data_IF_870027784938
#
_entry.id   IF_870027784938
#
_cell.length_a   1.000
_cell.length_b   1.000
_cell.length_c   1.000
_cell.angle_alpha   90.00
_cell.angle_beta   90.00
_cell.angle_gamma   90.00
#
_symmetry.space_group_name_H-M   'P 1'
#
loop_
_entity.id
_entity.type
_entity.pdbx_description
1 polymer ?
#
# COMPACT_ATOMS: atom_id res chain seq x y z
N UNK A 1 -15.19 -13.67 -14.87
CA UNK A 1 -15.31 -14.45 -13.77
C UNK A 1 -13.53 -14.17 -13.57
N UNK A 2 -13.23 -14.04 -12.28
CA UNK A 2 -11.82 -13.43 -12.05
C UNK A 2 -11.83 -12.20 -11.04
N UNK A 3 -13.17 -11.81 -10.74
CA UNK A 3 -13.25 -10.63 -10.00
C UNK A 3 -12.86 -10.66 -8.24
N UNK A 4 -12.64 -12.16 -7.60
CA UNK A 4 -12.02 -12.16 -6.45
C UNK A 4 -11.09 -11.37 -5.85
N UNK A 5 -11.74 -10.83 -4.69
CA UNK A 5 -10.78 -9.45 -4.30
C UNK A 5 -10.94 -8.50 -4.98
N UNK A 6 -11.35 -8.08 -5.94
CA UNK A 6 -10.89 -6.94 -6.85
C UNK A 6 -12.08 -5.95 -5.80
N UNK A 7 -13.46 -6.35 -5.98
CA UNK A 7 -14.81 -5.27 -5.55
C UNK A 7 -14.58 -4.66 -3.99
N UNK A 8 -13.72 -5.94 -3.30
CA UNK A 8 -13.58 -5.92 -1.65
C UNK A 8 -12.33 -4.74 -1.94
N UNK A 9 -11.55 -5.09 -2.41
CA UNK A 9 -10.39 -4.07 -3.01
C UNK A 9 -10.41 -2.53 -3.10
N UNK A 10 -11.56 -2.91 -3.82
CA UNK A 10 -11.78 -1.20 -4.47
C UNK A 10 -12.84 -0.23 -3.35
N UNK A 11 -13.57 -1.43 -2.89
CA UNK A 11 -14.51 -0.76 -1.90
C UNK A 11 -13.52 -0.37 -0.21
N UNK A 12 -12.19 -1.06 -0.32
CA UNK A 12 -11.41 -0.64 1.39
C UNK A 12 -10.78 0.72 0.81
N UNK A 13 -10.30 0.85 -0.75
CA UNK A 13 -9.55 1.86 -0.59
C UNK A 13 -10.07 2.78 -1.32
N UNK A 14 -11.66 2.74 -1.43
CA UNK A 14 -12.44 4.16 -1.72
C UNK A 14 -12.92 5.02 0.00
N UNK A 15 -13.11 4.28 0.33
CA UNK A 15 -13.11 4.30 1.98
C UNK A 15 -11.89 5.03 3.00
N UNK A 16 -10.78 4.28 2.68
CA UNK A 16 -9.37 4.67 3.03
C UNK A 16 -9.20 6.21 2.58
N UNK A 17 -9.50 6.59 1.23
CA UNK A 17 -9.52 7.77 0.51
C UNK A 17 -10.09 8.97 0.92
N UNK A 18 -11.20 8.42 1.22
CA UNK A 18 -12.24 9.41 1.63
C UNK A 18 -12.06 9.59 3.05
N UNK A 19 -11.53 8.70 4.21
CA UNK A 19 -10.92 8.88 5.70
C UNK A 19 -10.05 9.97 5.59
N UNK A 20 -9.00 9.98 3.99
CA UNK A 20 -8.00 10.50 4.30
C UNK A 20 -8.29 11.78 3.86
N UNK A 21 -9.00 12.19 2.98
CA UNK A 21 -9.87 13.60 2.96
C UNK A 21 -10.34 14.41 4.10
N UNK A 22 -10.95 13.47 4.81
CA UNK A 22 -11.77 14.10 5.86
C UNK A 22 -10.86 14.12 7.25
N UNK A 23 -9.67 13.92 6.79
CA UNK A 23 -8.87 14.07 7.82
C UNK A 23 -7.85 15.48 7.69
N UNK A 24 -7.57 15.44 6.30
CA UNK A 24 -7.17 16.75 5.95
C UNK A 24 -8.28 18.22 6.19
N UNK A 25 -9.40 17.53 6.41
CA UNK A 25 -10.46 18.88 6.55
C UNK A 25 -11.01 18.90 8.15
N UNK A 26 -9.80 17.91 8.96
CA UNK A 26 -9.65 18.27 10.45
C UNK A 26 -11.19 17.57 10.96
N UNK A 27 -11.94 16.70 9.90
CA UNK A 27 -13.21 15.60 10.25
C UNK A 27 -12.87 14.30 11.10
N UNK A 28 -12.12 14.21 11.80
CA UNK A 28 -11.34 13.07 12.29
C UNK A 28 -12.65 12.28 12.79
N UNK A 29 -14.00 12.19 13.16
CA UNK A 29 -14.49 11.18 13.57
C UNK A 29 -15.68 10.80 12.55
N UNK A 30 -15.51 11.62 11.05
CA UNK A 30 -15.95 10.98 10.58
C UNK A 30 -14.98 10.02 9.62
N UNK A 31 -13.83 10.37 9.33
CA UNK A 31 -12.84 9.85 9.06
C UNK A 31 -12.11 8.52 10.09
N UNK A 32 -13.00 8.26 11.14
CA UNK A 32 -12.93 7.14 11.51
C UNK A 32 -14.01 6.11 11.67
N UNK A 33 -15.51 6.46 11.41
CA UNK A 33 -16.22 5.93 10.65
C UNK A 33 -16.34 5.11 9.51
N UNK A 34 -15.55 6.01 8.61
CA UNK A 34 -14.95 5.14 7.42
C UNK A 34 -14.40 4.46 7.23
N UNK A 35 -13.61 4.67 8.15
CA UNK A 35 -11.91 3.36 8.52
C UNK A 35 -12.50 2.23 9.18
N UNK A 36 -13.54 2.73 10.25
CA UNK A 36 -14.19 1.28 10.46
C UNK A 36 -14.92 0.58 9.66
N UNK A 37 -15.51 1.28 8.83
CA UNK A 37 -16.56 0.40 8.12
C UNK A 37 -15.34 -0.05 7.15
N UNK A 38 -14.32 0.26 6.73
CA UNK A 38 -12.93 -0.39 5.75
C UNK A 38 -12.90 -1.32 6.00
N UNK A 39 -12.51 -2.31 7.81
CA UNK A 39 -11.94 -3.30 8.35
C UNK A 39 -13.49 -4.21 8.45
N UNK A 40 -14.46 -4.40 7.70
CA UNK A 40 -15.69 -4.71 7.79
C UNK A 40 -16.06 -5.28 5.37
N UNK A 41 -16.37 -6.14 5.52
CA UNK A 41 -16.80 -6.77 4.27
C UNK A 41 -18.07 -6.45 4.25
N UNK A 42 -19.10 -6.02 2.82
CA UNK A 42 -20.31 -5.94 3.24
C UNK A 42 -20.79 -7.17 2.82
N UNK A 43 -22.01 -7.96 3.37
CA UNK A 43 -22.11 -9.08 2.69
C UNK A 43 -22.20 -9.24 1.30
N UNK A 44 -23.08 -8.07 0.96
CA UNK A 44 -23.43 -8.00 -0.34
C UNK A 44 -22.49 -7.73 -1.64
N UNK A 45 -21.19 -7.70 -1.20
CA UNK A 45 -19.73 -7.97 -2.11
C UNK A 45 -19.94 -9.28 -2.78
N UNK A 46 -20.34 -10.71 -1.77
CA UNK A 46 -20.30 -11.67 -1.90
C UNK A 46 -18.83 -11.85 -1.73
N UNK A 47 -18.13 -11.60 -0.79
CA UNK A 47 -16.73 -11.58 -0.89
C UNK A 47 -16.67 -11.59 0.75
N UNK A 48 -16.07 -12.74 1.41
CA UNK A 48 -15.89 -12.72 2.95
C UNK A 48 -14.35 -11.87 3.13
N UNK A 49 -14.11 -11.53 4.30
CA UNK A 49 -12.90 -10.83 4.79
C UNK A 49 -11.82 -11.81 5.10
N UNK A 50 -10.79 -12.23 4.41
CA UNK A 50 -9.74 -13.69 4.50
C UNK A 50 -9.44 -13.16 6.03
N UNK A 51 -9.12 -14.15 6.86
CA UNK A 51 -8.23 -14.43 7.83
C UNK A 51 -6.41 -14.31 7.20
N UNK A 52 -6.38 -12.94 8.14
CA UNK A 52 -4.40 -12.44 7.79
C UNK A 52 -4.54 -11.22 6.57
N UNK A 53 -5.68 -10.95 6.24
CA UNK A 53 -6.04 -9.73 5.21
C UNK A 53 -4.96 -8.66 6.36
N UNK A 54 -4.43 -7.89 5.34
CA UNK A 54 -4.08 -6.57 5.75
C UNK A 54 -3.71 -5.16 5.98
N UNK A 55 -4.77 -4.90 7.26
CA UNK A 55 -5.38 -3.65 7.32
C UNK A 55 -3.83 -2.62 7.87
N UNK A 56 -2.57 -2.31 7.81
CA UNK A 56 -1.84 -1.45 8.31
C UNK A 56 -2.04 -0.15 8.31
N UNK A 57 -2.51 0.05 6.40
CA UNK A 57 -2.99 1.14 6.28
C UNK A 57 -4.46 1.62 7.00
N UNK A 58 -5.47 1.03 7.35
CA UNK A 58 -6.49 1.74 7.76
C UNK A 58 -6.11 1.27 9.22
N UNK A 59 -5.17 1.11 9.91
CA UNK A 59 -4.81 0.86 11.32
C UNK A 59 -3.92 2.32 11.69
N UNK A 60 -3.09 2.62 10.84
CA UNK A 60 -2.62 4.01 11.06
C UNK A 60 -3.53 4.82 10.73
N UNK A 61 -4.63 5.04 9.90
CA UNK A 61 -5.26 6.31 10.06
C UNK A 61 -6.22 6.27 10.92
N UNK A 62 -6.85 4.98 11.60
CA UNK A 62 -7.18 4.86 12.76
C UNK A 62 -6.89 5.57 13.89
N UNK A 63 -5.27 5.18 13.97
CA UNK A 63 -4.75 5.79 15.02
C UNK A 63 -4.32 7.64 14.87
N UNK A 64 -4.34 7.95 13.61
CA UNK A 64 -3.80 9.54 13.42
C UNK A 64 -5.34 10.35 13.45
N UNK A 65 -6.43 9.93 13.25
CA UNK A 65 -7.73 10.42 13.35
C UNK A 65 -7.77 10.05 15.25
N UNK A 66 -7.40 9.01 16.03
CA UNK A 66 -7.59 8.82 17.21
C UNK A 66 -6.96 9.53 17.77
N UNK A 67 -6.09 9.44 17.96
CA UNK A 67 -4.88 10.65 17.92
C UNK A 67 -5.16 12.59 18.16
N UNK A 68 -5.56 12.95 16.70
CA UNK A 68 -6.22 13.80 16.82
C UNK A 68 -7.39 14.68 17.52
N UNK A 69 -8.44 13.41 17.61
CA UNK A 69 -9.08 13.57 18.66
C UNK A 69 -8.94 13.44 20.36
N UNK A 70 -7.63 13.22 20.75
CA UNK A 70 -7.23 13.83 22.28
C UNK A 70 -7.36 12.30 22.80
N UNK A 71 -7.30 10.85 22.21
CA UNK A 71 -7.13 10.00 22.81
C UNK A 71 -5.82 9.00 22.58
N UNK A 72 -5.11 9.88 23.16
CA UNK A 72 -3.64 8.92 22.72
C UNK A 72 -3.35 7.90 22.85
N UNK A 73 -4.21 7.33 24.10
CA UNK A 73 -3.97 5.48 24.24
C UNK A 73 -4.80 4.76 23.24
N UNK A 74 -5.82 4.99 23.12
CA UNK A 74 -6.55 4.52 22.08
C UNK A 74 -5.30 4.21 20.95
N UNK A 75 -5.42 5.39 20.43
CA UNK A 75 -4.42 5.62 19.24
C UNK A 75 -2.85 4.82 18.98
N UNK A 76 -2.14 5.32 20.29
CA UNK A 76 -0.88 3.70 20.74
C UNK A 76 -1.59 2.30 20.13
N UNK A 77 -2.44 1.42 20.71
CA UNK A 77 -2.95 0.54 19.94
C UNK A 77 -3.37 0.21 18.46
N UNK A 78 -3.46 1.12 17.76
CA UNK A 78 -4.08 1.14 16.07
C UNK A 78 -2.05 1.44 15.83
N UNK A 79 -1.97 1.97 15.95
CA UNK A 79 -0.34 2.42 15.64
C UNK A 79 0.30 1.03 15.96
N UNK A 80 0.34 0.20 17.28
CA UNK A 80 0.66 -1.25 17.36
C UNK A 80 0.28 -2.09 16.42
N UNK A 81 -0.96 -2.40 16.12
CA UNK A 81 -1.48 -2.86 15.31
C UNK A 81 -1.24 -2.66 13.82
N UNK A 82 -0.83 -1.77 13.72
CA UNK A 82 -0.73 -1.21 12.01
C UNK A 82 1.01 -1.42 11.99
N UNK A 83 1.98 -1.58 13.24
CA UNK A 83 3.25 -1.99 12.90
C UNK A 83 3.75 -2.87 12.65
N UNK A 84 2.82 -3.80 13.01
CA UNK A 84 3.02 -5.65 12.88
C UNK A 84 2.64 -6.27 10.94
N UNK A 85 3.22 -7.38 10.93
CA UNK A 85 3.56 -7.80 9.83
C UNK A 85 4.55 -7.95 9.31
N UNK A 86 4.29 -9.24 7.98
CA UNK A 86 6.04 -9.25 7.24
C UNK A 86 6.18 -8.03 6.16
N UNK A 87 7.83 -7.80 6.56
CA UNK A 87 8.93 -6.66 5.73
C UNK A 87 9.09 -7.33 4.67
N UNK A 88 8.81 -8.63 4.30
CA UNK A 88 9.57 -9.29 3.12
C UNK A 88 8.81 -8.46 2.04
N UNK A 89 9.61 -7.40 1.07
CA UNK A 89 9.11 -6.84 -0.06
C UNK A 89 8.44 -7.80 -1.25
N UNK A 90 7.16 -8.21 -1.64
CA UNK A 90 6.89 -9.11 -2.31
C UNK A 90 7.33 -8.18 -3.62
N UNK A 91 7.36 -9.43 -4.93
CA UNK A 91 7.30 -9.01 -6.53
C UNK A 91 6.26 -8.49 -7.04
N UNK A 92 6.45 -8.21 -8.20
CA UNK A 92 5.18 -7.43 -9.01
C UNK A 92 4.53 -8.88 -9.33
N UNK A 93 4.48 -10.06 -8.96
CA UNK A 93 3.54 -10.92 -9.12
C UNK A 93 2.77 -11.05 -8.23
N UNK A 94 3.12 -11.16 -7.14
CA UNK A 94 2.94 -11.19 -5.42
C UNK A 94 2.63 -9.96 -5.14
N UNK A 95 2.15 -9.24 -5.68
CA UNK A 95 2.18 -7.64 -4.88
C UNK A 95 0.81 -7.73 -4.38
N UNK A 96 -0.56 -8.82 -4.57
CA UNK A 96 -1.61 -8.53 -4.32
C UNK A 96 -1.64 -9.19 -2.86
N UNK A 97 -0.95 -10.58 -2.93
CA UNK A 97 -0.64 -11.46 -1.31
C UNK A 97 -0.06 -10.66 -0.40
N UNK A 98 0.55 -9.42 -0.76
CA UNK A 98 1.26 -8.72 0.55
C UNK A 98 1.98 -7.06 0.04
N UNK A 99 1.15 -6.37 -0.35
CA UNK A 99 1.06 -5.02 -1.05
C UNK A 99 2.11 -4.41 -0.07
N UNK A 100 2.98 -3.72 -1.02
CA UNK A 100 4.20 -3.29 -0.13
C UNK A 100 3.91 -1.70 0.12
N UNK A 101 2.88 -1.44 0.01
CA UNK A 101 2.39 -0.06 0.81
C UNK A 101 2.01 0.12 1.74
N UNK A 102 1.60 -1.49 2.46
CA UNK A 102 1.85 -1.94 3.82
C UNK A 102 3.20 -1.86 4.52
N UNK A 103 3.91 -2.23 3.80
CA UNK A 103 5.25 -1.85 4.51
C UNK A 103 5.27 -0.35 5.10
N UNK A 104 4.96 0.30 4.07
CA UNK A 104 5.44 1.95 4.20
C UNK A 104 4.28 2.11 5.87
N UNK A 105 3.16 2.22 5.88
CA UNK A 105 2.32 2.30 7.16
C UNK A 105 3.13 1.15 8.20
N UNK A 106 3.84 0.20 7.96
CA UNK A 106 4.00 -0.43 9.02
C UNK A 106 5.43 0.58 9.65
N UNK A 107 5.90 1.21 8.63
CA UNK A 107 7.30 2.19 9.00
C UNK A 107 6.57 3.77 9.85
N UNK A 108 5.79 4.11 9.25
CA UNK A 108 4.96 4.84 9.78
C UNK A 108 4.45 5.28 11.10
N UNK A 109 3.91 3.86 11.30
CA UNK A 109 3.19 3.57 12.46
C UNK A 109 4.56 3.35 13.82
N UNK A 110 5.12 3.06 13.35
CA UNK A 110 6.68 2.49 14.19
C UNK A 110 7.02 3.94 14.47
N UNK A 111 7.56 5.17 13.43
CA UNK A 111 7.72 6.33 14.00
C UNK A 111 6.85 7.10 14.99
N UNK A 112 5.37 6.85 15.03
CA UNK A 112 4.83 7.52 15.73
C UNK A 112 4.67 6.44 17.53
N UNK A 113 5.05 5.59 17.43
CA UNK A 113 5.37 4.61 18.49
C UNK A 113 7.24 5.10 19.34
N UNK A 114 7.44 5.93 18.46
CA UNK A 114 8.73 6.47 19.05
C UNK A 114 10.25 5.15 18.65
N UNK A 115 9.72 4.37 17.74
CA UNK A 115 10.56 3.19 17.40
C UNK A 115 11.45 3.82 15.29
N UNK A 116 11.70 4.66 15.81
CA UNK A 116 12.18 5.42 14.80
C UNK A 116 13.52 4.62 13.56
N UNK A 117 14.17 4.25 14.51
CA UNK A 117 15.47 2.98 13.63
C UNK A 117 14.40 2.10 13.22
N UNK A 118 13.93 1.08 13.70
CA UNK A 118 13.22 0.08 12.68
C UNK A 118 12.04 0.94 11.61
N UNK A 119 11.05 2.32 12.44
CA UNK A 119 10.53 2.87 10.87
C UNK A 119 11.84 2.65 9.61
N UNK A 120 12.75 3.40 9.89
CA UNK A 120 13.93 3.85 8.65
C UNK A 120 14.08 2.12 8.04
N UNK A 121 14.23 1.24 8.84
CA UNK A 121 14.40 -0.28 8.27
C UNK A 121 13.87 -0.61 7.38
N UNK A 122 12.27 -0.73 7.69
CA UNK A 122 11.46 -0.78 6.38
C UNK A 122 11.46 -0.11 5.11
N UNK A 123 11.43 1.42 5.69
CA UNK A 123 11.99 2.13 4.23
C UNK A 123 13.20 1.84 3.46
N UNK A 124 14.26 1.75 3.96
CA UNK A 124 15.21 0.92 3.56
C UNK A 124 14.74 -0.01 2.46
N UNK A 125 14.63 -1.09 3.41
CA UNK A 125 14.35 -2.36 2.34
C UNK A 125 13.55 -2.75 1.44
N UNK A 126 12.38 -1.38 1.72
CA UNK A 126 11.62 -0.76 0.10
C UNK A 126 12.46 -0.18 -0.76
N UNK A 127 13.72 0.57 -0.84
CA UNK A 127 14.57 0.69 -1.54
C UNK A 127 15.37 0.29 -2.11
N UNK A 128 15.85 -0.25 -0.95
CA UNK A 128 17.29 -1.59 -1.76
C UNK A 128 16.25 -2.93 -2.53
N UNK A 129 15.37 -3.32 -2.45
CA UNK A 129 14.34 -4.33 -3.00
C UNK A 129 14.26 -3.47 -4.63
N UNK A 130 13.93 -2.29 -4.00
CA UNK A 130 13.70 -1.38 -5.77
C UNK A 130 14.97 -1.43 -6.76
N UNK A 131 16.01 -1.13 -6.07
CA UNK A 131 17.27 -0.55 -6.81
C UNK A 131 17.82 -1.72 -7.17
N UNK A 132 17.84 -3.05 -6.74
CA UNK A 132 18.30 -4.95 -6.40
C UNK A 132 17.50 -5.03 -7.82
N UNK A 133 16.33 -5.10 -7.64
CA UNK A 133 15.58 -5.72 -8.88
C UNK A 133 14.72 -5.07 -10.42
N UNK A 134 15.29 -3.66 -10.22
CA UNK A 134 15.06 -2.53 -11.15
C UNK A 134 15.19 -3.24 -12.78
N UNK A 135 16.05 -4.09 -12.43
CA UNK A 135 16.96 -4.56 -14.07
C UNK A 135 16.66 -5.78 -14.23
N UNK A 136 15.58 -6.30 -13.72
CA UNK A 136 15.63 -7.95 -13.81
C UNK A 136 14.51 -8.20 -14.50
N UNK A 137 14.94 -9.03 -15.81
CA UNK A 137 14.26 -9.19 -17.01
C UNK A 137 13.38 -10.43 -16.40
N UNK A 138 11.70 -10.13 -16.34
CA UNK A 138 10.62 -11.02 -15.68
C UNK A 138 10.52 -12.07 -17.20
N UNK A 139 10.74 -13.52 -16.80
CA UNK A 139 10.60 -14.27 -17.94
C UNK A 139 9.20 -15.08 -17.01
N UNK A 140 8.01 -15.26 -17.43
CA UNK A 140 6.60 -16.59 -16.77
C UNK A 140 7.48 -17.86 -18.21
N UNK A 141 7.65 -18.62 -16.95
CA UNK A 141 7.50 -19.82 -16.95
C UNK A 141 6.58 -20.49 -17.63
N UNK A 142 5.97 -20.38 -18.73
CA UNK A 142 4.25 -21.33 -19.32
C UNK A 142 4.62 -22.68 -18.42
N UNK A 143 5.08 -23.38 -18.56
CA UNK A 143 4.96 -24.99 -17.64
C UNK A 143 4.72 -24.86 -16.85
N UNK A 144 4.56 -24.03 -15.76
CA UNK A 144 4.19 -23.69 -14.70
C UNK A 144 2.23 -22.93 -14.00
N UNK A 145 2.10 -22.71 -15.72
CA UNK A 145 0.68 -21.61 -15.66
C UNK A 145 -0.33 -23.07 -16.59
N UNK A 146 -0.76 -23.99 -15.99
CA UNK A 146 -1.80 -24.60 -17.26
C UNK A 146 -2.89 -23.68 -18.05
N UNK A 147 -2.76 -22.62 -18.05
CA UNK A 147 -3.56 -21.72 -19.24
C UNK A 147 -3.25 -21.69 -20.38
N UNK A 148 -3.02 -21.89 -21.38
CA UNK A 148 -2.69 -21.89 -22.88
C UNK A 148 -3.46 -19.87 -23.04
N UNK A 149 -4.20 -20.03 -22.51
CA UNK A 149 -4.71 -18.67 -22.64
C UNK A 149 -4.57 -17.20 -22.10
N UNK A 150 -3.75 -17.41 -21.18
CA UNK A 150 -2.38 -16.26 -21.29
C UNK A 150 -1.63 -15.37 -22.02
N UNK A 151 -1.60 -16.46 -23.04
CA UNK A 151 -0.56 -16.52 -24.31
C UNK A 151 -1.14 -15.10 -25.18
N UNK A 152 -2.35 -14.96 -25.02
CA UNK A 152 -3.36 -13.65 -25.92
C UNK A 152 -2.67 -12.53 -25.79
N UNK A 153 -2.55 -12.08 -24.20
CA UNK A 153 -1.83 -10.79 -24.26
C UNK A 153 -0.50 -10.81 -24.12
N UNK A 154 0.29 -9.68 -24.99
CA UNK A 154 1.62 -9.58 -24.77
C UNK A 154 1.97 -8.52 -23.90
N UNK A 155 1.77 -9.14 -22.70
CA UNK A 155 2.09 -8.18 -21.50
C UNK A 155 3.79 -8.12 -21.29
N UNK A 156 4.14 -7.35 -21.23
CA UNK A 156 6.28 -6.59 -20.49
C UNK A 156 5.72 -7.14 -19.22
N UNK A 157 6.75 -7.95 -18.88
CA UNK A 157 6.16 -8.14 -17.44
C UNK A 157 7.55 -7.35 -16.73
N UNK A 158 8.56 -7.03 -17.50
CA UNK A 158 9.87 -6.74 -17.30
C UNK A 158 9.46 -5.30 -17.28
N UNK A 159 8.70 -4.50 -18.25
CA UNK A 159 7.77 -3.57 -18.00
C UNK A 159 7.12 -3.41 -16.79
N UNK A 160 7.03 -4.30 -16.24
CA UNK A 160 5.86 -4.19 -14.97
C UNK A 160 6.47 -3.90 -13.81
N UNK A 161 7.74 -4.95 -13.98
CA UNK A 161 8.39 -5.07 -12.98
C UNK A 161 9.13 -4.12 -12.18
N UNK A 162 9.47 -3.30 -13.95
CA UNK A 162 10.65 -1.90 -13.14
C UNK A 162 9.28 -1.02 -13.11
N UNK A 163 8.26 -0.76 -13.40
CA UNK A 163 7.19 0.16 -13.07
C UNK A 163 6.97 0.03 -11.27
N UNK A 164 6.84 -1.38 -10.65
CA UNK A 164 7.08 -1.95 -9.21
C UNK A 164 7.95 -1.66 -8.72
N UNK A 165 9.17 -1.68 -9.41
CA UNK A 165 10.17 -1.31 -8.49
C UNK A 165 10.24 0.16 -8.18
N UNK A 166 10.37 1.44 -9.53
CA UNK A 166 10.13 2.55 -8.81
C UNK A 166 9.12 2.47 -8.35
N UNK A 167 7.85 1.69 -7.87
CA UNK A 167 6.76 2.07 -7.11
C UNK A 167 7.56 1.83 -5.56
N UNK A 168 7.86 0.67 -5.40
CA UNK A 168 8.80 0.65 -3.80
C UNK A 168 9.61 1.48 -3.20
N UNK A 169 10.55 1.70 -4.58
CA UNK A 169 11.16 3.01 -4.45
C UNK A 169 10.67 4.63 -3.75
N UNK A 170 9.39 5.03 -4.55
CA UNK A 170 8.72 5.67 -4.52
C UNK A 170 8.50 5.38 -2.61
N UNK A 171 8.03 4.45 -2.49
CA UNK A 171 7.51 4.07 -1.03
C UNK A 171 8.20 4.32 0.02
N UNK A 172 9.55 3.96 0.18
CA UNK A 172 11.07 3.70 1.20
C UNK A 172 11.21 5.49 1.19
N UNK A 173 11.52 6.09 0.37
CA UNK A 173 12.26 7.55 -0.05
C UNK A 173 10.34 8.54 0.06
N UNK A 174 9.16 8.08 0.45
CA UNK A 174 7.77 8.84 1.00
C UNK A 174 8.18 8.42 2.51
N UNK A 175 8.60 7.93 2.92
CA UNK A 175 8.64 6.93 4.23
C UNK A 175 9.71 7.76 5.43
N UNK A 176 10.89 7.85 4.15
CA UNK A 176 11.94 8.56 5.03
C UNK A 176 11.83 10.27 4.59
N UNK A 177 11.01 10.85 4.19
CA UNK A 177 10.58 12.20 3.98
C UNK A 177 11.27 12.48 3.20
N UNK A 178 11.94 12.13 2.25
CA UNK A 178 12.78 12.59 0.60
C UNK A 178 11.47 12.66 -0.40
N UNK A 179 11.23 13.94 -0.05
CA UNK A 179 10.02 14.49 -1.27
C UNK A 179 9.77 14.35 -2.51
N UNK A 180 11.51 15.05 -3.20
CA UNK A 180 11.94 14.91 -4.24
C UNK A 180 11.87 13.61 -4.57
N UNK A 181 12.84 12.07 -4.64
CA UNK A 181 13.01 11.35 -4.69
C UNK A 181 11.79 10.65 -4.79
N UNK A 182 11.06 10.76 -3.41
CA UNK A 182 9.68 9.46 -3.89
C UNK A 182 8.88 10.21 -5.20
N UNK A 183 9.04 11.30 -5.67
CA UNK A 183 7.95 12.14 -6.25
C UNK A 183 8.89 11.56 -7.67
N UNK A 184 9.70 12.02 -7.95
CA UNK A 184 10.64 11.14 -9.28
C UNK A 184 10.22 9.90 -9.17
N UNK A 185 10.09 8.75 -8.09
CA UNK A 185 10.59 7.53 -8.30
C UNK A 185 8.73 6.78 -8.63
N UNK A 186 7.63 7.78 -8.49
CA UNK A 186 6.14 7.60 -8.65
C UNK A 186 5.84 8.23 -9.95
N UNK A 187 6.71 9.72 -10.34
CA UNK A 187 6.70 9.79 -11.84
C UNK A 187 7.19 8.79 -13.22
N UNK A 188 8.03 7.98 -12.33
CA UNK A 188 9.05 7.10 -13.36
C UNK A 188 7.81 5.63 -13.53
N UNK A 189 7.30 5.35 -12.22
CA UNK A 189 6.20 4.78 -11.93
C UNK A 189 4.92 5.17 -13.36
N UNK A 190 4.63 6.32 -13.37
CA UNK A 190 3.22 6.48 -13.94
C UNK A 190 3.58 6.58 -15.27
N UNK A 191 4.98 6.94 -15.89
CA UNK A 191 5.31 6.67 -17.13
C UNK A 191 5.69 5.30 -17.97
N UNK A 192 5.61 4.29 -16.80
CA UNK A 192 5.45 2.87 -17.44
C UNK A 192 4.47 2.16 -16.98
N UNK A 193 3.29 2.62 -16.55
CA UNK A 193 2.10 2.13 -15.83
C UNK A 193 1.26 2.97 -15.39
N UNK A 194 0.32 3.69 -16.52
CA UNK A 194 -0.66 4.80 -16.39
C UNK A 194 -0.96 4.44 -15.28
N UNK A 195 -1.92 3.30 -15.27
CA UNK A 195 -2.98 2.98 -14.66
C UNK A 195 -2.71 2.63 -13.27
N UNK A 196 -1.94 3.04 -12.52
CA UNK A 196 -1.27 2.11 -11.19
C UNK A 196 -1.60 3.28 -10.29
N UNK A 197 -2.69 2.96 -9.40
CA UNK A 197 -3.78 4.05 -9.05
C UNK A 197 -3.09 4.22 -7.82
N UNK A 198 -2.53 3.32 -6.94
CA UNK A 198 -2.36 3.54 -5.55
C UNK A 198 -1.12 4.60 -6.01
N UNK A 199 -0.15 4.79 -6.86
CA UNK A 199 0.97 5.53 -7.16
C UNK A 199 0.19 7.19 -7.52
N UNK A 200 -0.87 7.17 -8.19
CA UNK A 200 -1.41 8.71 -8.18
C UNK A 200 -2.39 9.18 -7.06
N UNK A 201 -2.60 8.16 -6.21
CA UNK A 201 -3.42 8.90 -5.23
C UNK A 201 -2.07 9.09 -4.05
N UNK A 202 -1.00 8.53 -4.32
CA UNK A 202 0.19 8.68 -3.16
C UNK A 202 0.51 10.12 -3.55
N UNK A 203 1.00 10.34 -5.01
CA UNK A 203 1.22 11.62 -5.62
C UNK A 203 0.42 13.01 -5.22
N UNK A 204 -1.08 12.57 -5.70
CA UNK A 204 -1.95 13.35 -5.27
C UNK A 204 -2.01 14.26 -3.68
N UNK A 205 -1.87 13.38 -3.03
CA UNK A 205 -1.41 13.24 -1.41
C UNK A 205 -0.49 14.06 -1.38
N UNK A 206 0.86 13.82 -1.88
CA UNK A 206 1.76 14.94 -1.78
C UNK A 206 1.67 16.75 -2.25
N UNK A 207 0.48 17.19 -2.78
CA UNK A 207 0.66 18.08 -3.43
C UNK A 207 -0.37 18.94 -2.59
N UNK A 208 -1.12 18.13 -1.06
CA UNK A 208 -1.92 18.82 -0.89
C UNK A 208 -0.70 19.51 1.06
#
# INVERSE_FOLDING_TARGET
EGGEGKAAAQYVSALVEMAKQEISRDNYGKARELLEKALVYPENLGEGKLEGSKDNNINYYLGVATEAMGDRQAALKYYEAASVGSDEVAGMMYYYDQPADMILYQGLAKYKLGKRAEGNARFYKLIDFGEQHVRDEVRIDYFAVSYPELMIYNEDFTRKNTAHCYYVIGLGNLGLGNMEKAREAFNKTLSLDRSHNNCRLLLNGMDR
#
